data_IF_109839696719
#
_entry.id   IF_109839696719
#
_cell.length_a   1.000
_cell.length_b   1.000
_cell.length_c   1.000
_cell.angle_alpha   90.00
_cell.angle_beta   90.00
_cell.angle_gamma   90.00
#
_symmetry.space_group_name_H-M   'P 1'
#
loop_
_entity.id
_entity.type
_entity.pdbx_description
1 polymer ?
#
# COMPACT_ATOMS: atom_id res chain seq x y z
N UNK A 1 25.19 37.04 11.93
CA UNK A 1 25.00 35.65 11.91
C UNK A 1 23.46 35.41 11.96
N UNK A 2 23.24 35.68 10.49
CA UNK A 2 21.89 34.55 9.63
C UNK A 2 22.02 33.02 9.12
N UNK A 3 21.51 32.70 10.31
CA UNK A 3 20.92 31.68 9.79
C UNK A 3 19.94 31.68 8.61
N UNK A 4 20.35 30.73 7.92
CA UNK A 4 19.72 30.33 6.56
C UNK A 4 18.71 29.35 7.24
N UNK A 5 17.98 29.53 6.06
CA UNK A 5 16.34 28.04 6.75
C UNK A 5 17.16 26.73 5.98
N UNK A 6 17.12 25.85 7.02
CA UNK A 6 17.16 24.42 6.78
C UNK A 6 16.49 23.93 5.39
N UNK A 7 17.26 23.46 4.92
CA UNK A 7 17.35 22.52 3.65
C UNK A 7 16.62 21.52 4.41
N UNK A 8 15.41 21.06 4.16
CA UNK A 8 14.52 20.02 3.99
C UNK A 8 15.15 18.63 3.15
N UNK A 9 16.17 17.79 3.52
CA UNK A 9 16.58 17.04 2.28
C UNK A 9 15.44 15.75 1.81
N UNK A 10 15.85 16.00 0.79
CA UNK A 10 14.91 14.66 -0.05
C UNK A 10 14.93 13.27 0.51
N UNK A 11 13.78 13.30 1.19
CA UNK A 11 13.78 11.49 1.77
C UNK A 11 14.39 10.41 0.34
N UNK A 12 15.48 10.19 0.43
CA UNK A 12 16.34 9.77 -0.20
C UNK A 12 14.82 8.42 -1.55
N UNK A 13 14.78 9.41 -2.61
CA UNK A 13 13.21 9.14 -3.65
C UNK A 13 14.02 7.61 -4.08
N UNK A 14 15.15 7.44 -4.05
CA UNK A 14 15.32 6.21 -4.97
C UNK A 14 15.38 4.83 -3.63
N UNK A 15 15.20 5.38 -2.66
CA UNK A 15 15.11 4.20 -1.81
C UNK A 15 13.60 4.29 -1.60
N UNK A 16 12.33 4.85 -1.45
CA UNK A 16 11.20 4.95 -1.13
C UNK A 16 10.62 4.14 -1.96
N UNK A 17 10.54 4.65 -3.77
CA UNK A 17 10.33 3.75 -4.66
C UNK A 17 10.65 2.11 -4.78
N UNK A 18 12.32 2.38 -4.26
CA UNK A 18 12.41 0.67 -4.26
C UNK A 18 12.18 -0.31 -2.84
N UNK A 19 11.23 0.29 -2.17
CA UNK A 19 10.54 0.02 -0.66
C UNK A 19 9.23 -0.91 -0.96
N UNK A 20 9.05 0.37 -1.97
CA UNK A 20 7.40 0.29 -2.76
C UNK A 20 7.49 -1.23 -3.43
N UNK A 21 8.48 -0.73 -4.53
CA UNK A 21 8.68 -1.96 -5.55
C UNK A 21 8.57 -3.12 -4.74
N UNK A 22 9.52 -3.53 -4.00
CA UNK A 22 9.68 -4.69 -3.17
C UNK A 22 7.98 -5.07 -2.62
N UNK A 23 7.36 -4.56 -1.57
CA UNK A 23 6.30 -4.89 -1.65
C UNK A 23 4.96 -5.26 -2.60
N UNK A 24 5.22 -4.99 -4.02
CA UNK A 24 4.65 -5.13 -5.15
C UNK A 24 5.24 -6.55 -5.45
N UNK A 25 6.64 -6.88 -5.74
CA UNK A 25 7.37 -8.13 -6.25
C UNK A 25 6.45 -9.27 -5.27
N UNK A 26 6.51 -8.65 -3.48
CA UNK A 26 6.53 -9.62 -2.81
C UNK A 26 5.42 -10.43 -2.89
N UNK A 27 4.20 -9.23 -2.80
CA UNK A 27 2.71 -9.35 -3.27
C UNK A 27 2.31 -10.50 -4.26
N UNK A 28 3.25 -10.11 -5.53
CA UNK A 28 3.07 -10.71 -6.82
C UNK A 28 3.61 -11.96 -6.71
N UNK A 29 4.99 -12.27 -5.69
CA UNK A 29 5.53 -13.76 -5.81
C UNK A 29 4.46 -14.31 -4.80
N UNK A 30 3.66 -13.72 -3.75
CA UNK A 30 2.60 -14.77 -2.75
C UNK A 30 1.57 -15.20 -3.79
N UNK A 31 1.11 -14.60 -4.84
CA UNK A 31 0.48 -14.88 -5.37
C UNK A 31 0.70 -15.43 -7.26
N UNK A 32 2.14 -15.67 -7.12
CA UNK A 32 2.25 -16.36 -7.77
C UNK A 32 1.32 -18.25 -8.14
N UNK A 33 1.03 -18.56 -9.31
CA UNK A 33 0.42 -19.79 -9.60
C UNK A 33 1.61 -20.84 -9.15
N UNK A 34 2.96 -20.30 -9.48
CA UNK A 34 4.28 -21.54 -9.36
C UNK A 34 4.68 -21.22 -7.56
N UNK A 35 3.75 -22.30 -7.04
CA UNK A 35 4.56 -22.04 -5.36
C UNK A 35 3.99 -20.91 -4.43
N UNK A 36 3.16 -19.85 -5.14
CA UNK A 36 2.66 -18.96 -4.30
C UNK A 36 2.12 -19.39 -3.23
N UNK A 37 1.54 -18.77 -2.63
CA UNK A 37 0.96 -18.88 -1.07
C UNK A 37 -0.43 -19.13 -1.26
N UNK A 38 -0.85 -20.22 -0.70
CA UNK A 38 -2.26 -20.57 -0.87
C UNK A 38 -3.65 -19.94 -0.36
N UNK A 39 -3.23 -19.36 0.84
CA UNK A 39 -4.22 -18.32 1.29
C UNK A 39 -3.82 -17.26 0.39
N UNK A 40 -3.61 -16.08 -0.17
CA UNK A 40 -3.00 -14.91 -1.22
C UNK A 40 -3.61 -15.90 -2.35
N UNK A 41 -3.13 -16.77 -2.86
CA UNK A 41 -3.85 -17.25 -4.42
C UNK A 41 -5.76 -17.23 -3.83
N UNK A 42 -5.79 -17.57 -2.92
CA UNK A 42 -8.05 -17.83 -3.01
C UNK A 42 -8.13 -16.65 -3.03
N UNK A 43 -7.07 -15.81 -2.37
CA UNK A 43 -8.13 -14.39 -2.18
C UNK A 43 -8.85 -13.72 -3.88
N UNK A 44 -9.91 -13.53 -3.10
CA UNK A 44 -10.84 -12.42 -4.46
C UNK A 44 -11.06 -10.91 -3.46
N UNK A 45 -11.18 -10.09 -4.24
CA UNK A 45 -12.03 -8.86 -3.76
C UNK A 45 -12.86 -9.02 -3.12
N UNK A 46 -14.06 -9.93 -3.36
CA UNK A 46 -15.03 -10.48 -2.16
C UNK A 46 -14.38 -10.76 -1.26
N UNK A 47 -13.50 -11.34 -1.07
CA UNK A 47 -12.92 -12.12 -0.05
C UNK A 47 -12.32 -11.26 0.89
N UNK A 48 -11.66 -10.21 0.29
CA UNK A 48 -10.81 -9.27 1.35
C UNK A 48 -11.32 -7.84 1.94
N UNK A 49 -12.55 -7.62 1.57
CA UNK A 49 -13.32 -6.52 2.36
C UNK A 49 -13.86 -7.06 3.85
N UNK A 50 -13.56 -7.79 4.25
CA UNK A 50 -13.83 -7.93 6.27
C UNK A 50 -12.13 -7.51 6.67
N UNK A 51 -11.17 -7.73 5.61
CA UNK A 51 -10.02 -7.41 5.89
C UNK A 51 -10.10 -5.67 5.40
N UNK A 52 -9.93 -5.41 4.73
CA UNK A 52 -9.88 -3.70 4.24
C UNK A 52 -10.63 -2.68 5.31
N UNK A 53 -12.06 -3.45 5.54
CA UNK A 53 -12.62 -2.84 6.97
C UNK A 53 -11.97 -2.64 8.53
N UNK A 54 -11.37 -4.24 8.48
CA UNK A 54 -10.20 -4.16 9.96
C UNK A 54 -9.44 -3.49 9.78
N UNK A 55 -8.48 -2.99 9.06
CA UNK A 55 -7.38 -2.46 8.78
C UNK A 55 -7.59 -0.91 8.81
N UNK A 56 -8.82 -0.29 8.40
CA UNK A 56 -9.29 0.69 7.93
C UNK A 56 -9.49 1.21 9.69
N UNK A 57 -10.63 0.39 10.01
CA UNK A 57 -10.61 0.79 11.90
C UNK A 57 -9.58 1.07 12.54
N UNK A 58 -8.49 -0.18 12.08
CA UNK A 58 -7.00 -0.45 13.47
C UNK A 58 -6.13 1.00 12.97
N UNK A 59 -6.19 1.76 11.81
CA UNK A 59 -5.94 3.15 11.34
C UNK A 59 -6.32 3.73 11.73
N UNK A 60 -7.91 4.32 12.39
CA UNK A 60 -8.33 4.96 13.00
C UNK A 60 -7.79 5.13 14.81
N UNK A 61 -7.88 3.96 14.73
CA UNK A 61 -7.72 3.44 16.59
C UNK A 61 -6.50 3.46 17.02
N UNK A 62 -4.90 3.55 16.03
CA UNK A 62 -4.01 3.82 16.20
C UNK A 62 -3.84 5.52 16.29
N UNK A 63 -4.56 5.97 15.10
CA UNK A 63 -4.42 7.61 15.14
C UNK A 63 -5.09 7.90 16.34
N UNK A 64 -6.29 7.85 16.83
CA UNK A 64 -6.90 7.83 18.24
C UNK A 64 -5.59 7.94 19.23
N UNK A 65 -5.12 6.85 19.17
CA UNK A 65 -4.02 6.61 20.44
C UNK A 65 -2.75 7.50 20.67
N UNK A 66 -2.98 8.37 19.13
CA UNK A 66 -1.41 8.77 19.12
C UNK A 66 0.10 8.41 19.54
N UNK A 67 -0.15 6.75 19.30
CA UNK A 67 1.31 5.86 18.77
C UNK A 67 1.17 5.91 17.34
N UNK A 68 2.70 6.50 17.11
CA UNK A 68 3.05 7.00 16.01
C UNK A 68 3.37 5.31 15.38
N UNK A 69 4.01 4.49 16.21
CA UNK A 69 4.69 3.10 15.65
C UNK A 69 3.21 2.22 15.10
N UNK A 70 2.25 2.23 15.77
CA UNK A 70 0.91 1.64 15.72
C UNK A 70 0.67 2.45 14.05
N UNK A 71 0.60 3.51 14.31
CA UNK A 71 -0.26 4.50 12.58
C UNK A 71 0.42 3.93 11.81
N UNK A 72 2.09 3.88 12.07
CA UNK A 72 2.77 3.13 10.72
C UNK A 72 2.54 1.70 10.46
N UNK A 73 2.11 1.00 11.39
CA UNK A 73 2.07 -0.49 10.94
C UNK A 73 0.51 -0.73 10.17
N UNK A 74 -0.10 0.35 10.76
CA UNK A 74 -1.82 -0.16 10.03
C UNK A 74 -1.93 0.54 9.00
N UNK A 75 -1.07 1.27 8.57
CA UNK A 75 -0.92 2.36 7.46
C UNK A 75 -0.30 1.34 6.36
N UNK A 76 0.63 0.60 6.90
CA UNK A 76 1.41 -0.26 6.13
C UNK A 76 0.50 -1.60 6.02
N UNK A 77 -0.70 -1.94 7.12
CA UNK A 77 -1.37 -3.32 6.58
C UNK A 77 -2.49 -2.59 5.61
N UNK A 78 -3.24 -1.77 5.75
CA UNK A 78 -3.87 -1.39 4.94
C UNK A 78 -3.89 -0.92 3.11
N UNK A 79 -2.29 -0.43 3.25
CA UNK A 79 -1.26 -0.41 2.22
C UNK A 79 -1.50 -2.28 0.91
N UNK A 80 -1.22 -2.92 2.00
CA UNK A 80 -1.01 -4.44 1.87
C UNK A 80 -2.13 -4.56 0.63
N UNK A 81 -3.68 -4.67 1.92
CA UNK A 81 -5.11 -4.08 1.16
C UNK A 81 -5.07 -3.51 -0.64
N UNK A 82 -4.53 -2.39 -1.10
CA UNK A 82 -4.51 -1.66 -1.77
C UNK A 82 -3.42 -2.37 -3.05
N UNK A 83 -2.48 -2.61 -2.91
CA UNK A 83 -1.30 -3.81 -3.51
C UNK A 83 -2.23 -4.98 -4.24
N UNK A 84 -2.68 -5.51 -2.77
CA UNK A 84 -2.86 -6.47 -3.81
C UNK A 84 -4.26 -7.07 -4.30
N UNK A 85 -5.50 -5.67 -4.04
CA UNK A 85 -6.67 -6.03 -4.83
C UNK A 85 -6.41 -5.49 -6.28
N UNK A 86 -4.81 -4.81 -5.97
CA UNK A 86 -5.14 -3.86 -7.52
C UNK A 86 -3.81 -5.10 -8.02
N UNK A 87 -3.30 -6.82 -7.59
CA UNK A 87 -2.50 -7.57 -8.07
C UNK A 87 -3.95 -8.29 -8.68
N UNK A 88 -5.09 -8.83 -7.67
CA UNK A 88 -5.74 -9.58 -8.32
C UNK A 88 -6.68 -9.02 -9.66
N UNK A 89 -6.81 -7.86 -9.14
CA UNK A 89 -7.54 -7.67 -10.71
C UNK A 89 -6.65 -7.05 -12.12
N UNK A 90 -4.98 -7.09 -11.68
CA UNK A 90 -4.42 -7.06 -12.42
C UNK A 90 -4.06 -8.28 -13.22
N UNK A 91 -4.58 -9.64 -12.29
CA UNK A 91 -4.65 -11.07 -12.94
C UNK A 91 -5.27 -11.16 -14.31
N UNK A 92 -6.64 -10.38 -13.47
CA UNK A 92 -8.10 -10.16 -14.17
C UNK A 92 -8.41 -9.76 -15.64
N UNK A 93 -6.67 -8.77 -15.53
CA UNK A 93 -7.31 -8.18 -17.07
C UNK A 93 -8.49 -6.48 -16.79
N UNK A 94 -8.37 -6.72 -15.16
CA UNK A 94 -9.81 -4.87 -15.18
C UNK A 94 -8.42 -4.13 -15.11
N UNK A 95 -7.87 -3.56 -13.90
CA UNK A 95 -7.18 -2.42 -13.86
C UNK A 95 -5.91 -3.04 -13.08
N UNK A 96 -4.79 -1.39 -12.89
CA UNK A 96 -3.80 -1.92 -12.62
C UNK A 96 -2.98 -0.82 -11.35
N UNK A 97 -1.80 -1.65 -10.26
CA UNK A 97 -1.61 -0.21 -9.37
C UNK A 97 -1.84 0.85 -10.05
N UNK A 98 -0.90 1.32 -11.06
CA UNK A 98 -0.50 2.39 -11.72
C UNK A 98 -2.04 3.06 -12.09
N UNK A 99 -2.84 2.49 -12.57
CA UNK A 99 -4.43 2.96 -12.88
C UNK A 99 -4.72 3.46 -11.43
N UNK A 100 -4.77 3.05 -10.13
CA UNK A 100 -5.22 2.70 -9.11
C UNK A 100 -4.16 4.69 -8.56
N UNK A 101 -3.41 4.25 -8.67
CA UNK A 101 -2.10 5.34 -8.27
C UNK A 101 -2.86 7.35 -9.34
N UNK A 102 -2.83 6.39 -10.63
CA UNK A 102 -2.83 7.73 -11.65
C UNK A 102 -4.16 8.57 -11.33
N UNK A 103 -5.22 7.47 -10.91
CA UNK A 103 -6.62 7.85 -10.77
C UNK A 103 -6.95 8.83 -10.05
N UNK A 104 -6.52 8.41 -8.54
CA UNK A 104 -6.29 9.60 -7.46
C UNK A 104 -5.68 10.36 -7.31
N UNK A 105 -4.28 10.53 -8.05
CA UNK A 105 -3.39 11.49 -8.37
C UNK A 105 -4.26 12.98 -9.31
N UNK A 106 -4.59 12.44 -10.66
CA UNK A 106 -5.31 13.00 -11.57
C UNK A 106 -6.76 13.86 -10.66
N UNK A 107 -7.24 13.09 -9.95
CA UNK A 107 -8.17 13.59 -8.70
C UNK A 107 -7.69 14.66 -8.21
N UNK A 108 -6.41 14.94 -7.14
CA UNK A 108 -6.29 15.80 -6.10
C UNK A 108 -5.73 16.84 -7.01
N UNK A 109 -5.02 16.74 -8.30
CA UNK A 109 -4.59 17.87 -8.96
C UNK A 109 -5.58 18.76 -9.77
N UNK A 110 -6.78 18.32 -9.50
CA UNK A 110 -7.92 19.08 -10.60
C UNK A 110 -8.93 20.31 -9.74
#
# INVERSE_FOLDING_TARGET
MSTSPEQAQPVDQVSMLAALQELIDVVARLRSPEGGCPWDLAQTPQSLIPYVIEEAYEVVDAIRSENENAIAEELGDLLLQVVLQAQISSEQGQFTLTEVAQGITQKLIR
#
